data_IF_691345101175
#
_entry.id   IF_691345101175
#
_cell.length_a   1.000
_cell.length_b   1.000
_cell.length_c   1.000
_cell.angle_alpha   90.00
_cell.angle_beta   90.00
_cell.angle_gamma   90.00
#
_symmetry.space_group_name_H-M   'P 1'
#
loop_
_entity.id
_entity.type
_entity.pdbx_description
1 polymer ?
#
# COMPACT_ATOMS: atom_id res chain seq x y z
N UNK A 1 -3.13 15.68 10.42
CA UNK A 1 -2.87 14.38 10.96
C UNK A 1 -3.49 13.29 9.62
N UNK A 2 -2.74 13.93 8.61
CA UNK A 2 -3.44 13.12 7.42
C UNK A 2 -2.42 11.93 6.69
N UNK A 3 -0.90 12.03 6.70
CA UNK A 3 0.16 11.28 6.46
C UNK A 3 0.25 9.87 7.01
N UNK A 4 -0.47 9.44 7.93
CA UNK A 4 -0.73 8.14 7.98
C UNK A 4 -1.11 7.00 7.33
N UNK A 5 -2.52 7.44 6.94
CA UNK A 5 -3.13 6.54 6.03
C UNK A 5 -2.54 6.54 4.65
N UNK A 6 -2.04 7.16 4.56
CA UNK A 6 -2.01 7.27 2.81
C UNK A 6 -0.27 5.89 3.09
N UNK A 7 0.46 6.38 3.62
CA UNK A 7 1.31 5.65 4.03
C UNK A 7 0.89 3.67 4.26
N UNK A 8 0.36 3.56 4.96
CA UNK A 8 -0.37 2.48 5.13
C UNK A 8 -0.88 1.85 4.03
N UNK A 9 -1.84 2.57 3.17
CA UNK A 9 -2.46 2.43 1.83
C UNK A 9 -1.09 1.72 1.07
N UNK A 10 0.17 2.84 0.62
CA UNK A 10 0.87 2.07 0.02
C UNK A 10 1.13 0.94 0.59
N UNK A 11 1.20 0.73 1.62
CA UNK A 11 2.14 -0.57 1.99
C UNK A 11 1.00 -1.33 1.31
N UNK A 12 -0.03 -1.72 1.87
CA UNK A 12 -1.29 -2.34 1.14
C UNK A 12 -1.39 -2.46 -0.38
N UNK A 13 -1.32 -1.67 -1.10
CA UNK A 13 -0.86 -1.60 -2.60
C UNK A 13 0.53 -2.19 -3.12
N UNK A 14 1.19 -2.56 -2.38
CA UNK A 14 2.75 -3.33 -2.83
C UNK A 14 2.29 -4.82 -2.48
N UNK A 15 1.65 -4.84 -0.94
CA UNK A 15 1.18 -6.67 -1.31
C UNK A 15 0.39 -6.61 -2.05
N UNK A 16 -0.41 -5.86 -2.40
CA UNK A 16 -1.03 -6.36 -3.47
C UNK A 16 -0.91 -6.94 -5.11
N UNK A 17 0.02 -5.71 -5.18
CA UNK A 17 0.81 -6.03 -6.36
C UNK A 17 1.91 -7.01 -6.37
N UNK A 18 2.29 -7.85 -5.10
CA UNK A 18 3.58 -8.56 -4.88
C UNK A 18 4.66 -7.94 -5.09
N UNK A 19 5.26 -6.94 -5.22
CA UNK A 19 6.07 -6.04 -4.87
C UNK A 19 7.15 -6.27 -4.16
N UNK A 20 8.30 -6.03 -4.34
CA UNK A 20 9.20 -5.62 -2.69
C UNK A 20 9.28 -4.49 -2.12
N UNK A 21 9.26 -4.37 -0.98
CA UNK A 21 9.06 -3.13 -0.35
C UNK A 21 10.56 -2.76 0.00
N UNK A 22 10.80 -0.90 -0.28
CA UNK A 22 11.86 -0.39 0.39
C UNK A 22 11.84 -1.10 1.90
N UNK A 23 13.93 -0.98 1.84
CA UNK A 23 14.10 -1.79 3.70
C UNK A 23 14.05 -1.13 4.55
N UNK A 24 13.41 0.82 4.77
CA UNK A 24 12.71 1.14 5.51
C UNK A 24 11.88 0.96 5.81
N UNK A 25 10.82 0.16 5.07
CA UNK A 25 9.78 0.14 5.60
C UNK A 25 8.58 -1.04 5.67
N UNK A 26 10.03 -2.00 5.21
CA UNK A 26 9.83 -3.60 5.57
C UNK A 26 9.19 -4.14 7.16
N UNK A 27 9.62 -3.03 8.39
CA UNK A 27 9.31 -3.42 9.68
C UNK A 27 7.42 -2.96 9.51
N UNK A 28 7.36 -1.85 9.04
CA UNK A 28 5.95 -1.13 8.90
C UNK A 28 5.15 -2.21 7.78
N UNK A 29 5.81 -2.67 6.64
CA UNK A 29 5.06 -3.79 6.11
C UNK A 29 4.45 -5.29 7.38
N UNK A 30 5.31 -5.69 7.92
CA UNK A 30 5.48 -6.75 8.48
C UNK A 30 4.30 -6.71 9.40
N UNK A 31 4.50 -5.30 10.57
CA UNK A 31 3.60 -5.06 11.35
C UNK A 31 2.26 -5.12 11.20
N UNK A 32 1.65 -4.22 9.53
CA UNK A 32 0.05 -4.33 8.90
C UNK A 32 0.03 -5.72 8.62
N UNK A 33 0.89 -6.77 8.26
CA UNK A 33 0.76 -7.87 7.88
C UNK A 33 -0.37 -9.00 9.05
N UNK A 34 0.79 -8.31 10.40
CA UNK A 34 0.03 -8.79 11.37
C UNK A 34 -1.10 -8.29 11.74
N UNK A 35 -1.37 -7.08 11.70
CA UNK A 35 -2.74 -6.59 11.67
C UNK A 35 -3.92 -6.94 11.53
N UNK A 36 -3.50 -7.67 9.84
CA UNK A 36 -4.86 -7.75 8.64
C UNK A 36 -4.95 -9.08 9.48
N UNK A 37 -3.91 -10.62 9.69
CA UNK A 37 -4.03 -11.95 10.56
C UNK A 37 -5.01 -11.23 11.70
N UNK A 38 -5.30 -10.07 12.45
CA UNK A 38 -6.08 -9.81 13.35
C UNK A 38 -7.49 -9.24 13.11
N UNK A 39 -7.69 -9.09 12.02
CA UNK A 39 -8.76 -8.75 11.63
C UNK A 39 -9.60 -9.56 10.69
N UNK A 40 -10.38 -10.62 10.94
CA UNK A 40 -11.34 -11.23 10.55
C UNK A 40 -12.40 -11.16 9.79
N UNK A 41 -12.37 -11.15 8.63
CA UNK A 41 -12.81 -11.06 7.22
C UNK A 41 -13.00 -9.76 6.93
N UNK A 42 -11.82 -9.02 7.09
CA UNK A 42 -11.14 -8.05 6.41
C UNK A 42 -10.94 -8.47 4.84
N UNK A 43 -11.50 -7.32 4.07
CA UNK A 43 -10.85 -7.50 2.53
C UNK A 43 -9.47 -7.58 1.85
N UNK A 44 -9.43 -8.33 1.29
CA UNK A 44 -7.58 -8.52 0.42
C UNK A 44 -6.99 -7.29 -0.20
N UNK A 45 -5.72 -6.97 0.39
CA UNK A 45 -5.13 -6.02 -0.50
C UNK A 45 -5.50 -5.71 -1.74
N UNK A 46 -5.31 -6.89 -2.52
CA UNK A 46 -6.40 -7.15 -4.23
C UNK A 46 -7.53 -6.75 -4.37
N UNK A 47 -8.54 -6.76 -3.06
CA UNK A 47 -9.94 -6.29 -3.30
C UNK A 47 -9.82 -4.81 -3.29
N UNK A 48 -8.86 -4.03 -2.05
CA UNK A 48 -8.73 -2.37 -1.68
C UNK A 48 -8.47 -2.16 -2.87
N UNK A 49 -7.61 -2.46 -3.65
CA UNK A 49 -6.44 -1.95 -3.77
C UNK A 49 -6.98 -0.46 -4.81
N UNK A 50 -7.97 -0.38 -5.69
CA UNK A 50 -8.32 1.07 -6.04
C UNK A 50 -8.48 2.44 -4.97
N UNK A 51 -9.16 2.05 -3.81
CA UNK A 51 -9.40 2.67 -2.92
C UNK A 51 -8.30 2.95 -2.03
N UNK A 52 -7.09 2.09 -1.94
CA UNK A 52 -5.83 2.82 -1.19
C UNK A 52 -5.16 3.38 -2.62
N UNK A 53 -5.13 3.47 -3.66
CA UNK A 53 -4.78 4.28 -4.46
C UNK A 53 -5.11 5.33 -4.77
N UNK A 54 -6.79 5.40 -4.60
CA UNK A 54 -7.29 6.88 -4.40
C UNK A 54 -6.77 7.42 -2.75
N UNK A 55 -6.89 7.10 -2.33
CA UNK A 55 -6.28 7.57 -0.72
C UNK A 55 -5.05 8.16 -0.98
N UNK A 56 -3.72 6.74 -1.44
CA UNK A 56 -2.47 7.72 -1.53
C UNK A 56 -2.43 8.68 -2.92
N UNK A 57 -3.34 9.00 -4.02
CA UNK A 57 -3.16 10.08 -4.67
C UNK A 57 -3.98 11.22 -4.25
N UNK A 58 -4.52 11.21 -2.84
CA UNK A 58 -5.49 12.27 -2.39
C UNK A 58 -4.44 12.96 -1.41
N UNK A 59 -3.28 11.90 -0.75
CA UNK A 59 -2.05 12.42 0.17
C UNK A 59 -1.53 13.69 -0.68
N UNK A 60 -0.72 14.58 0.42
CA UNK A 60 0.37 15.24 -0.34
C UNK A 60 1.49 14.48 -1.16
N UNK A 61 2.28 15.66 -2.21
CA UNK A 61 2.63 15.31 -3.06
C UNK A 61 4.34 14.65 -2.46
N UNK A 62 4.70 13.23 -2.24
CA UNK A 62 6.15 13.05 -2.24
C UNK A 62 6.55 12.01 -3.39
N UNK A 63 8.17 12.38 -3.88
CA UNK A 63 8.63 11.94 -4.66
C UNK A 63 8.72 10.58 -4.73
N UNK A 64 9.00 10.23 -3.37
CA UNK A 64 9.68 8.64 -3.38
C UNK A 64 8.55 8.11 -2.91
N UNK A 65 7.57 8.38 -2.62
CA UNK A 65 6.01 7.70 -2.68
C UNK A 65 5.48 7.64 -4.36
N UNK A 66 5.62 8.47 -4.77
CA UNK A 66 5.35 8.85 -6.50
C UNK A 66 5.73 7.36 -7.36
N UNK A 67 7.13 7.28 -6.57
CA UNK A 67 7.81 6.38 -7.70
C UNK A 67 7.50 4.63 -7.19
N UNK A 68 7.18 4.77 -6.18
CA UNK A 68 6.30 3.50 -5.56
C UNK A 68 5.06 3.44 -5.86
N UNK A 69 4.61 3.66 -6.20
CA UNK A 69 2.91 3.95 -6.53
C UNK A 69 2.84 3.72 -8.48
N UNK A 70 4.07 4.28 -8.53
CA UNK A 70 4.17 3.80 -10.23
C UNK A 70 4.27 2.48 -10.38
N UNK A 71 5.12 2.04 -9.40
CA UNK A 71 5.55 0.58 -9.49
C UNK A 71 4.70 -0.25 -9.39
N UNK A 72 3.74 0.11 -8.19
CA UNK A 72 2.73 -0.89 -8.11
C UNK A 72 1.97 -1.01 -9.04
N UNK A 73 1.12 0.28 -9.60
CA UNK A 73 0.28 0.41 -10.29
C UNK A 73 0.50 0.07 -12.23
N UNK A 74 1.88 -0.10 -11.88
CA UNK A 74 2.34 -1.06 -13.38
C UNK A 74 2.34 -2.47 -13.40
N UNK A 75 2.41 -2.29 -12.19
CA UNK A 75 2.25 -4.44 -11.81
C UNK A 75 0.51 -4.65 -11.91
N UNK A 76 -0.18 -3.79 -11.18
CA UNK A 76 -1.28 -4.43 -11.20
C UNK A 76 -2.27 -3.87 -12.26
N UNK A 77 -2.07 -3.30 -12.68
CA UNK A 77 -2.73 -2.86 -14.20
C UNK A 77 -2.25 -3.88 -15.51
N UNK A 78 -1.47 -4.46 -15.14
CA UNK A 78 -0.79 -5.58 -15.79
C UNK A 78 -1.41 -7.20 -15.95
N UNK A 79 -2.23 -7.31 -14.71
CA UNK A 79 -2.50 -8.79 -14.17
C UNK A 79 -4.16 -8.81 -14.83
#
# INVERSE_FOLDING_TARGET
PAGKPAAESLLRLEMAADVPTPAEHISARRMLQLTLLTKRNAPAPLETWGDDTAKVLAAPFDAQDARRVQTVLKALLKR
#
